data_IF_195573313141
#
_entry.id   IF_195573313141
#
_cell.length_a   1.000
_cell.length_b   1.000
_cell.length_c   1.000
_cell.angle_alpha   90.00
_cell.angle_beta   90.00
_cell.angle_gamma   90.00
#
_symmetry.space_group_name_H-M   'P 1'
#
loop_
_entity.id
_entity.type
_entity.pdbx_description
1 polymer ?
#
# COMPACT_ATOMS: atom_id res chain seq x y z
N UNK A 1 56.60 4.76 -8.76
CA UNK A 1 56.04 5.27 -10.06
C UNK A 1 55.18 3.36 -10.61
N UNK A 2 53.87 3.10 -10.48
CA UNK A 2 53.30 2.11 -10.74
C UNK A 2 51.83 2.80 -11.35
N UNK A 3 51.65 2.38 -12.41
CA UNK A 3 50.20 2.85 -13.29
C UNK A 3 49.12 2.75 -12.35
N UNK A 4 47.91 3.75 -12.70
CA UNK A 4 46.62 3.40 -12.75
C UNK A 4 45.81 2.27 -13.09
N UNK A 5 45.07 1.24 -12.86
CA UNK A 5 44.09 0.68 -13.26
C UNK A 5 42.52 0.96 -13.49
N UNK A 6 42.43 1.69 -14.62
CA UNK A 6 41.22 2.34 -14.62
C UNK A 6 40.23 0.99 -14.90
N UNK A 7 39.22 0.92 -14.49
CA UNK A 7 37.85 0.13 -14.17
C UNK A 7 36.98 0.51 -15.11
N UNK A 8 36.05 -0.51 -15.73
CA UNK A 8 35.59 -0.85 -16.87
C UNK A 8 34.34 0.13 -16.56
N UNK A 9 33.84 0.89 -17.61
CA UNK A 9 32.87 1.79 -18.01
C UNK A 9 32.09 1.04 -18.18
N UNK A 10 30.57 1.08 -17.23
CA UNK A 10 29.45 0.11 -17.32
C UNK A 10 28.98 0.74 -18.78
N UNK A 11 28.20 -0.05 -19.81
CA UNK A 11 27.39 0.67 -21.13
C UNK A 11 26.00 1.21 -20.78
N UNK A 12 26.17 2.95 -21.31
CA UNK A 12 24.83 3.13 -21.05
C UNK A 12 22.88 2.30 -21.69
N UNK A 13 22.32 2.27 -21.19
CA UNK A 13 21.06 1.07 -21.67
C UNK A 13 20.30 2.09 -22.47
N UNK A 14 20.62 1.72 -24.06
CA UNK A 14 19.85 2.36 -24.68
C UNK A 14 18.03 2.22 -24.40
N UNK A 15 17.27 3.06 -25.14
CA UNK A 15 16.12 3.24 -24.92
C UNK A 15 15.09 2.18 -25.58
N UNK A 16 14.15 1.32 -25.57
CA UNK A 16 13.53 0.66 -26.17
C UNK A 16 12.49 0.93 -27.09
N UNK A 17 12.55 0.80 -27.88
CA UNK A 17 11.38 1.51 -28.86
C UNK A 17 10.11 1.43 -29.15
N UNK A 18 9.33 2.47 -29.61
CA UNK A 18 7.90 2.41 -29.44
C UNK A 18 6.98 1.53 -29.84
N UNK A 19 6.06 1.66 -29.07
CA UNK A 19 4.93 0.64 -29.48
C UNK A 19 4.10 2.01 -29.68
N UNK A 20 3.49 2.04 -30.86
CA UNK A 20 2.62 2.81 -31.37
C UNK A 20 1.29 3.29 -30.73
N UNK A 21 1.13 4.63 -30.82
CA UNK A 21 0.02 4.76 -30.37
C UNK A 21 -1.58 4.57 -31.06
N UNK A 22 -1.75 3.95 -30.49
CA UNK A 22 -2.98 3.46 -30.54
C UNK A 22 -4.39 4.62 -30.18
N UNK A 23 -5.18 4.88 -30.97
CA UNK A 23 -6.18 6.38 -30.73
C UNK A 23 -6.80 6.21 -29.48
N UNK A 24 -6.71 7.08 -28.58
CA UNK A 24 -8.13 7.10 -27.62
C UNK A 24 -9.67 7.05 -28.18
N UNK A 25 -10.18 6.03 -27.84
CA UNK A 25 -12.05 6.14 -28.03
C UNK A 25 -12.56 6.92 -27.33
N UNK A 26 -12.98 7.70 -26.84
CA UNK A 26 -13.91 8.53 -26.33
C UNK A 26 -14.69 7.49 -25.34
N UNK A 27 -14.39 6.84 -24.45
CA UNK A 27 -15.72 6.30 -23.53
C UNK A 27 -15.63 6.85 -22.05
N UNK A 28 -16.97 7.61 -21.93
CA UNK A 28 -17.51 8.04 -20.30
C UNK A 28 -17.40 7.06 -19.70
N UNK A 29 -16.10 7.13 -18.90
CA UNK A 29 -15.91 6.09 -17.69
C UNK A 29 -14.55 5.29 -16.84
N UNK A 30 -13.43 5.71 -18.17
CA UNK A 30 -12.52 4.96 -18.15
C UNK A 30 -11.64 5.94 -17.16
N UNK A 31 -10.70 5.11 -16.39
CA UNK A 31 -9.29 5.45 -15.34
C UNK A 31 -8.49 6.37 -16.44
N UNK A 32 -8.47 7.72 -16.19
CA UNK A 32 -7.81 8.41 -17.29
C UNK A 32 -6.10 8.09 -16.48
N UNK A 33 -5.17 7.66 -16.57
CA UNK A 33 -3.82 7.63 -16.14
C UNK A 33 -3.32 8.30 -17.00
N UNK A 34 -2.38 9.43 -15.75
CA UNK A 34 -1.23 10.82 -16.48
C UNK A 34 -0.62 10.52 -17.49
N UNK A 35 0.08 10.48 -18.71
CA UNK A 35 1.01 10.20 -18.90
C UNK A 35 2.78 10.19 -18.37
N UNK A 36 3.94 9.59 -18.70
CA UNK A 36 4.91 9.61 -17.54
C UNK A 36 5.00 10.75 -17.94
N UNK A 37 6.33 11.39 -16.90
CA UNK A 37 6.79 12.90 -17.02
C UNK A 37 6.91 13.45 -15.75
N UNK A 38 6.80 14.05 -15.59
CA UNK A 38 6.95 14.77 -14.02
C UNK A 38 7.87 14.58 -13.18
N UNK A 39 7.63 15.19 -11.79
CA UNK A 39 8.54 14.77 -10.56
C UNK A 39 8.33 13.46 -10.06
N UNK A 40 7.16 12.90 -9.87
CA UNK A 40 6.84 11.82 -9.05
C UNK A 40 6.11 11.23 -9.55
N UNK A 41 5.97 9.64 -9.53
CA UNK A 41 5.15 9.03 -10.03
C UNK A 41 3.70 8.25 -9.62
N UNK A 42 4.10 8.63 -7.96
CA UNK A 42 3.29 8.54 -6.72
C UNK A 42 3.89 9.04 -5.30
N UNK A 43 3.08 9.93 -4.83
CA UNK A 43 2.85 10.87 -3.68
C UNK A 43 2.05 9.98 -2.99
N UNK A 44 2.49 9.24 -1.73
CA UNK A 44 1.67 9.01 -0.72
C UNK A 44 1.66 9.84 0.91
N UNK A 45 0.28 9.18 1.44
CA UNK A 45 0.63 10.83 3.13
C UNK A 45 -0.28 9.29 3.55
N UNK A 46 0.93 9.68 4.69
CA UNK A 46 0.52 8.19 5.85
C UNK A 46 1.48 8.39 7.09
N UNK A 47 1.25 7.49 7.99
CA UNK A 47 1.81 7.46 9.33
C UNK A 47 2.87 6.19 9.35
N UNK A 48 4.37 6.47 9.55
CA UNK A 48 5.32 5.38 9.25
C UNK A 48 5.66 5.23 10.93
N UNK A 49 5.72 3.73 10.88
CA UNK A 49 6.31 2.96 11.83
C UNK A 49 6.88 1.90 12.05
N UNK A 50 7.87 1.65 13.63
CA UNK A 50 8.77 0.85 14.01
C UNK A 50 7.68 -0.46 13.96
N UNK A 51 8.35 -1.68 13.02
CA UNK A 51 7.58 -2.86 13.55
C UNK A 51 8.56 -3.82 14.32
N UNK A 52 8.36 -4.26 15.45
CA UNK A 52 9.24 -5.24 16.32
C UNK A 52 8.78 -6.57 15.93
N UNK A 53 9.46 -7.61 15.25
CA UNK A 53 9.35 -8.99 15.25
C UNK A 53 10.06 -10.06 16.25
N UNK A 54 9.82 -10.76 16.39
CA UNK A 54 10.83 -11.77 17.51
C UNK A 54 10.76 -12.91 16.26
N UNK A 55 9.73 -12.72 14.60
CA UNK A 55 9.78 -14.23 14.06
C UNK A 55 8.84 -14.65 14.92
N UNK A 56 9.01 -16.31 14.77
CA UNK A 56 7.95 -17.29 15.44
C UNK A 56 8.41 -17.38 17.22
N UNK A 57 9.09 -17.04 17.42
CA UNK A 57 9.45 -16.59 18.86
C UNK A 57 8.15 -16.24 19.39
N UNK A 58 7.50 -16.45 20.45
CA UNK A 58 6.54 -15.40 21.41
C UNK A 58 7.54 -14.54 22.19
N UNK A 59 6.61 -13.42 21.92
CA UNK A 59 6.67 -12.09 23.02
C UNK A 59 7.55 -12.35 24.37
N UNK A 60 6.82 -12.92 24.96
CA UNK A 60 7.15 -13.41 26.60
C UNK A 60 8.18 -14.52 26.97
N UNK A 61 8.81 -15.01 25.64
CA UNK A 61 10.17 -15.70 25.52
C UNK A 61 11.29 -15.19 24.36
N UNK A 62 11.19 -13.69 23.47
CA UNK A 62 11.87 -13.68 23.03
C UNK A 62 13.39 -12.58 23.71
N UNK A 63 14.66 -13.38 22.99
CA UNK A 63 15.23 -12.27 23.60
C UNK A 63 16.24 -11.38 22.44
N UNK A 64 15.69 -11.48 20.92
CA UNK A 64 15.88 -10.15 20.28
C UNK A 64 14.80 -10.12 19.34
N UNK A 65 14.78 -9.02 19.06
CA UNK A 65 13.48 -8.26 17.85
C UNK A 65 14.07 -7.74 16.30
N UNK A 66 13.60 -8.18 15.57
CA UNK A 66 14.51 -7.93 14.28
C UNK A 66 13.35 -6.31 14.03
N UNK A 67 13.70 -5.31 13.37
CA UNK A 67 13.40 -4.23 13.21
C UNK A 67 12.69 -3.84 12.01
N UNK A 68 11.49 -3.44 11.44
CA UNK A 68 11.33 -3.39 10.20
C UNK A 68 10.55 -1.76 10.28
N UNK A 69 10.93 -0.87 9.46
CA UNK A 69 10.25 0.49 9.11
C UNK A 69 9.15 0.12 8.31
N UNK A 70 7.79 0.18 8.70
CA UNK A 70 6.33 0.22 8.01
C UNK A 70 5.50 1.01 8.09
N UNK A 71 4.54 1.14 7.75
CA UNK A 71 3.12 1.47 7.58
C UNK A 71 2.79 1.57 6.31
N UNK A 72 1.26 1.59 5.89
CA UNK A 72 0.36 0.91 4.63
C UNK A 72 1.37 1.87 3.48
N UNK A 73 0.88 3.32 3.44
CA UNK A 73 1.29 3.91 2.07
C UNK A 73 2.94 3.97 1.96
N UNK A 74 3.66 4.27 3.13
CA UNK A 74 4.89 3.95 2.70
C UNK A 74 5.39 2.75 2.21
N UNK A 75 5.05 1.19 2.48
CA UNK A 75 5.05 0.21 2.28
C UNK A 75 4.53 0.12 0.90
N UNK A 76 3.52 0.94 0.24
CA UNK A 76 3.31 1.23 -0.90
C UNK A 76 4.36 1.84 -1.86
N UNK A 77 4.72 2.85 -1.65
CA UNK A 77 5.51 3.78 -2.11
C UNK A 77 7.15 3.14 -2.03
N UNK A 78 7.36 2.37 -1.02
CA UNK A 78 8.56 1.67 -1.11
C UNK A 78 8.82 0.69 -2.28
N UNK A 79 7.71 -0.24 -2.25
CA UNK A 79 7.68 -1.38 -2.98
C UNK A 79 7.23 -0.87 -4.92
N UNK A 80 6.97 0.30 -4.66
CA UNK A 80 6.64 0.81 -5.90
C UNK A 80 8.08 1.50 -6.45
N UNK A 81 9.18 1.80 -5.90
CA UNK A 81 10.72 2.55 -6.08
C UNK A 81 11.56 1.38 -6.13
N UNK A 82 11.29 0.56 -4.96
CA UNK A 82 12.21 -0.36 -5.18
C UNK A 82 12.42 -1.90 -5.43
N UNK A 83 11.42 -2.28 -6.13
CA UNK A 83 10.80 -3.45 -7.11
C UNK A 83 10.75 -2.91 -8.52
N UNK A 84 10.06 -1.67 -9.12
CA UNK A 84 9.34 -0.86 -10.58
C UNK A 84 10.27 -0.40 -10.56
N UNK A 85 11.03 0.49 -9.58
CA UNK A 85 11.69 1.82 -10.28
C UNK A 85 10.97 2.79 -10.39
N UNK A 86 10.20 3.22 -9.98
CA UNK A 86 9.14 4.14 -9.77
C UNK A 86 9.92 5.36 -9.15
N UNK A 87 9.32 6.93 -9.24
CA UNK A 87 10.08 7.96 -8.17
C UNK A 87 8.82 8.10 -7.27
N UNK A 88 8.83 7.97 -6.30
CA UNK A 88 8.18 8.08 -5.01
C UNK A 88 8.43 8.59 -4.17
N UNK A 89 7.44 9.18 -3.28
CA UNK A 89 7.54 10.00 -2.07
C UNK A 89 6.39 9.65 -1.09
N UNK A 90 6.77 9.99 0.50
CA UNK A 90 5.64 9.97 1.14
C UNK A 90 6.06 11.34 1.98
N UNK A 91 4.85 11.52 1.79
CA UNK A 91 4.66 13.03 3.18
C UNK A 91 3.82 12.17 4.90
N UNK A 92 4.72 12.42 5.62
CA UNK A 92 4.57 11.52 7.00
C UNK A 92 5.13 12.70 7.76
N UNK A 93 4.81 12.95 9.16
CA UNK A 93 5.42 13.07 10.31
C UNK A 93 6.79 12.55 10.21
N UNK A 94 7.86 13.43 11.08
CA UNK A 94 9.04 12.46 11.73
C UNK A 94 9.30 13.43 13.02
N UNK A 95 10.09 12.53 13.69
CA UNK A 95 10.73 12.94 15.25
C UNK A 95 12.26 13.05 15.64
N UNK A 96 12.55 14.59 15.95
CA UNK A 96 14.21 14.58 16.02
C UNK A 96 14.63 13.75 17.05
N UNK A 97 15.02 12.62 16.82
CA UNK A 97 15.49 11.42 17.55
C UNK A 97 16.25 10.63 17.21
N UNK A 98 16.95 9.46 17.77
CA UNK A 98 17.69 8.82 16.89
C UNK A 98 16.69 7.44 16.29
N UNK A 99 15.42 7.34 16.89
CA UNK A 99 14.69 5.95 16.35
C UNK A 99 14.10 6.98 14.87
N UNK A 100 13.97 8.37 14.75
CA UNK A 100 13.47 8.86 13.71
C UNK A 100 14.79 8.78 12.18
N UNK A 101 16.12 9.08 13.01
CA UNK A 101 17.57 8.99 12.24
C UNK A 101 17.37 7.21 11.39
N UNK A 102 16.73 6.06 12.15
CA UNK A 102 16.92 5.01 11.37
C UNK A 102 15.41 4.74 10.72
N UNK A 103 14.66 5.73 10.76
CA UNK A 103 13.38 5.33 9.87
C UNK A 103 13.67 6.05 8.61
N UNK A 104 14.26 7.49 8.66
CA UNK A 104 14.41 8.15 7.23
C UNK A 104 15.35 7.21 6.52
N UNK A 105 16.63 6.58 7.44
CA UNK A 105 17.79 5.90 6.61
C UNK A 105 17.03 5.06 6.29
N UNK A 106 16.15 4.20 6.35
CA UNK A 106 15.62 3.36 5.67
C UNK A 106 14.53 3.73 4.52
N UNK A 107 14.00 4.72 5.11
CA UNK A 107 13.00 5.33 3.67
C UNK A 107 13.98 5.80 2.45
N UNK A 108 15.16 6.47 2.79
CA UNK A 108 15.81 6.18 1.90
C UNK A 108 16.81 5.55 0.93
N UNK A 109 16.61 3.86 1.95
CA UNK A 109 17.53 3.25 1.27
C UNK A 109 16.44 2.06 0.22
N UNK A 110 14.94 2.00 0.28
CA UNK A 110 13.99 2.41 -0.44
C UNK A 110 14.28 2.45 -1.56
N UNK A 111 14.99 3.81 -1.74
CA UNK A 111 14.40 4.51 -2.84
C UNK A 111 13.31 5.90 -2.97
N UNK A 112 12.74 5.50 -1.68
CA UNK A 112 11.18 6.93 -1.39
C UNK A 112 11.88 8.01 -1.22
N UNK A 113 11.71 9.12 -1.66
CA UNK A 113 11.62 10.53 -1.06
C UNK A 113 10.70 11.13 0.49
N UNK A 114 11.37 11.55 1.63
CA UNK A 114 11.21 11.40 2.24
C UNK A 114 10.43 13.13 1.88
N UNK A 115 9.19 13.48 3.20
CA UNK A 115 8.81 15.17 2.84
C UNK A 115 7.78 14.67 4.41
N UNK A 116 9.09 15.64 5.24
CA UNK A 116 8.02 15.76 6.95
C UNK A 116 7.93 16.60 7.30
N UNK A 117 6.61 16.55 7.78
CA UNK A 117 6.16 17.40 8.88
C UNK A 117 7.30 16.98 10.28
N UNK A 118 8.28 17.88 10.84
CA UNK A 118 9.39 17.13 11.68
C UNK A 118 8.73 17.88 13.29
N UNK A 119 8.53 16.87 14.05
CA UNK A 119 8.48 17.45 15.56
C UNK A 119 9.79 16.97 16.34
N UNK A 120 9.63 17.87 17.29
CA UNK A 120 10.88 18.10 18.21
C UNK A 120 10.63 16.91 19.29
N UNK A 121 11.49 16.70 20.20
CA UNK A 121 11.41 15.54 21.07
C UNK A 121 13.01 15.69 22.37
N UNK A 122 12.11 15.93 23.25
CA UNK A 122 13.48 16.26 24.55
C UNK A 122 14.72 15.32 24.80
N UNK A 123 14.30 14.25 24.26
CA UNK A 123 15.21 13.03 24.84
C UNK A 123 14.07 12.15 25.72
N UNK A 124 13.19 12.67 26.63
CA UNK A 124 12.57 12.23 27.49
C UNK A 124 10.90 12.09 26.93
N UNK A 125 10.69 13.43 26.69
CA UNK A 125 9.30 13.45 26.33
C UNK A 125 8.86 14.25 24.87
N UNK A 126 7.75 13.85 24.59
CA UNK A 126 7.45 14.20 22.97
C UNK A 126 6.63 13.04 21.97
N UNK A 127 6.64 13.71 20.90
CA UNK A 127 5.81 12.82 20.03
C UNK A 127 6.80 11.81 19.61
N UNK A 128 6.30 10.55 19.47
CA UNK A 128 6.83 9.70 18.47
C UNK A 128 6.74 8.81 17.48
N UNK A 129 7.69 8.09 17.33
CA UNK A 129 7.37 7.25 16.02
C UNK A 129 6.39 5.96 16.26
N UNK A 130 5.20 5.93 16.26
CA UNK A 130 4.39 4.63 16.61
C UNK A 130 5.54 3.00 16.34
N UNK A 131 5.23 2.59 17.40
CA UNK A 131 5.61 1.31 17.50
C UNK A 131 5.01 0.00 17.78
N UNK A 132 4.95 -1.28 16.25
CA UNK A 132 3.79 -2.01 16.30
C UNK A 132 4.53 -3.22 16.76
N UNK A 133 4.15 -4.36 17.94
CA UNK A 133 4.75 -5.50 18.31
C UNK A 133 3.79 -6.61 17.39
N UNK A 134 4.68 -7.49 16.51
CA UNK A 134 3.82 -8.46 15.56
C UNK A 134 5.10 -9.53 15.40
N UNK A 135 4.54 -11.17 15.77
CA UNK A 135 4.92 -12.38 15.71
C UNK A 135 4.46 -12.61 14.52
N UNK A 136 5.21 -13.32 13.98
CA UNK A 136 4.84 -14.41 13.13
C UNK A 136 3.62 -15.34 13.03
N UNK A 137 3.30 -16.25 14.15
CA UNK A 137 3.10 -17.32 14.67
C UNK A 137 4.07 -18.72 13.75
N UNK A 138 3.08 -19.42 14.03
CA UNK A 138 3.65 -20.64 13.31
C UNK A 138 1.92 -21.93 13.11
N UNK A 139 1.91 -22.01 12.02
CA UNK A 139 1.47 -23.59 12.14
C UNK A 139 -0.07 -23.41 12.26
N UNK A 140 -0.49 -24.32 13.38
CA UNK A 140 -1.64 -23.53 14.34
C UNK A 140 -1.87 -22.14 15.25
N UNK A 141 -0.38 -21.78 15.60
CA UNK A 141 -0.34 -20.45 16.51
C UNK A 141 -0.56 -19.40 15.63
N UNK A 142 -1.74 -18.76 15.47
CA UNK A 142 -1.57 -17.40 15.20
C UNK A 142 -0.93 -16.64 15.74
N UNK A 143 -0.21 -15.50 14.69
CA UNK A 143 0.31 -14.09 14.97
C UNK A 143 -0.16 -13.45 16.39
N UNK A 144 0.72 -12.95 17.27
CA UNK A 144 -0.02 -11.26 18.26
C UNK A 144 0.71 -10.69 17.92
N UNK A 145 -0.74 -9.50 17.85
CA UNK A 145 -0.23 -8.07 16.97
C UNK A 145 -0.91 -6.70 17.99
N UNK A 146 0.06 -6.07 18.80
CA UNK A 146 -0.40 -5.34 19.24
C UNK A 146 0.51 -3.98 19.22
N UNK A 147 0.50 -3.05 19.73
CA UNK A 147 0.51 -1.37 19.21
C UNK A 147 0.80 -0.73 20.54
N UNK A 148 1.73 0.43 20.55
CA UNK A 148 2.06 1.22 20.86
C UNK A 148 2.09 2.70 20.17
N UNK A 149 1.08 3.45 20.31
CA UNK A 149 0.48 4.37 19.77
C UNK A 149 0.68 5.90 20.40
N UNK A 150 0.70 5.69 21.91
CA UNK A 150 0.47 6.71 22.23
C UNK A 150 1.68 7.47 21.82
N UNK A 151 1.00 8.95 21.98
CA UNK A 151 1.78 10.26 21.32
C UNK A 151 2.38 10.16 19.99
N UNK A 152 1.78 9.46 19.09
CA UNK A 152 1.79 8.96 17.55
C UNK A 152 1.90 10.15 16.86
N UNK A 153 3.55 10.93 16.42
CA UNK A 153 3.65 12.05 15.83
C UNK A 153 2.21 12.51 14.67
N UNK A 154 2.68 11.07 13.67
CA UNK A 154 1.55 11.10 12.60
C UNK A 154 0.22 11.34 13.00
N UNK A 155 -0.48 11.12 14.26
CA UNK A 155 -1.66 11.25 14.16
C UNK A 155 -1.96 13.18 14.78
N UNK A 156 -0.62 13.89 14.75
CA UNK A 156 -0.79 15.24 15.18
C UNK A 156 -0.57 15.74 13.47
N UNK A 157 -0.38 15.31 12.57
CA UNK A 157 -0.44 16.35 11.42
C UNK A 157 -1.71 16.63 10.72
N UNK A 158 -2.08 17.45 10.17
CA UNK A 158 -3.13 18.85 10.76
C UNK A 158 -2.94 19.37 8.81
N UNK A 159 -4.24 19.91 8.54
CA UNK A 159 -4.46 20.47 7.32
C UNK A 159 -3.74 21.73 7.36
N UNK A 160 -2.58 21.92 6.43
CA UNK A 160 -1.57 23.19 6.15
C UNK A 160 -0.43 22.23 6.70
N UNK A 161 0.14 21.21 7.02
CA UNK A 161 1.34 20.77 7.16
C UNK A 161 2.19 20.31 5.85
N UNK A 162 1.47 20.49 5.23
CA UNK A 162 2.06 20.29 3.42
C UNK A 162 1.55 21.23 2.52
N UNK A 163 2.48 21.70 2.00
CA UNK A 163 2.16 22.91 0.48
C UNK A 163 1.92 21.85 -0.73
N UNK A 164 0.53 21.68 -0.86
CA UNK A 164 0.35 20.54 -1.78
C UNK A 164 0.35 21.24 -2.93
N UNK A 165 -0.43 22.29 -3.49
CA UNK A 165 0.03 23.08 -4.71
C UNK A 165 1.56 22.87 -5.63
N UNK A 166 2.33 23.40 -4.26
CA UNK A 166 3.76 23.11 -4.88
C UNK A 166 4.19 21.41 -5.42
N UNK A 167 3.92 20.67 -4.10
CA UNK A 167 4.08 18.90 -4.11
C UNK A 167 3.21 18.75 -5.70
N UNK A 168 2.24 18.82 -6.02
CA UNK A 168 1.37 18.66 -7.28
C UNK A 168 1.88 19.48 -8.39
N UNK A 169 2.01 20.50 -8.01
CA UNK A 169 2.72 21.43 -9.24
C UNK A 169 3.72 20.69 -10.24
N UNK A 170 4.54 19.88 -9.38
CA UNK A 170 5.85 19.02 -9.65
C UNK A 170 5.46 18.03 -10.81
N UNK A 171 3.97 17.95 -11.03
CA UNK A 171 3.23 16.90 -11.89
C UNK A 171 3.52 15.23 -10.89
N UNK A 172 2.44 15.12 -10.54
CA UNK A 172 2.26 13.73 -9.72
C UNK A 172 1.46 12.77 -10.18
N UNK A 173 1.43 11.77 -11.00
CA UNK A 173 0.44 11.42 -11.17
C UNK A 173 -0.27 10.00 -10.17
N UNK A 174 0.12 10.04 -9.38
CA UNK A 174 -0.34 9.17 -8.48
C UNK A 174 -0.41 9.56 -7.03
N UNK A 175 -1.55 9.88 -6.14
CA UNK A 175 -1.67 10.27 -4.81
C UNK A 175 -2.22 8.82 -4.27
N UNK A 176 -1.61 7.95 -2.95
CA UNK A 176 -2.43 7.33 -2.20
C UNK A 176 -2.30 7.52 -1.08
N UNK A 177 -3.59 7.22 -0.17
CA UNK A 177 -3.48 7.12 1.58
C UNK A 177 -4.44 6.41 2.36
N UNK A 178 -4.43 6.05 3.55
CA UNK A 178 -4.91 4.40 3.88
C UNK A 178 -6.25 4.87 5.36
N UNK A 179 -6.73 4.08 5.53
CA UNK A 179 -7.46 4.24 6.31
C UNK A 179 -6.89 3.83 8.13
N UNK A 180 -6.19 3.34 7.57
CA UNK A 180 -5.24 3.50 9.35
C UNK A 180 -5.04 4.55 9.67
N UNK A 181 -4.48 5.27 8.54
CA UNK A 181 -3.75 6.96 9.08
C UNK A 181 -5.16 7.72 9.00
N UNK A 182 -5.94 7.70 8.10
CA UNK A 182 -7.65 7.92 8.59
C UNK A 182 -7.94 7.73 10.19
N UNK A 183 -7.93 7.21 10.46
CA UNK A 183 -8.37 6.34 11.88
C UNK A 183 -7.35 7.13 13.16
N UNK A 184 -6.13 7.60 12.65
CA UNK A 184 -5.29 8.43 14.08
C UNK A 184 -5.98 9.65 14.68
N UNK A 185 -6.70 10.50 14.13
CA UNK A 185 -7.15 11.47 14.53
C UNK A 185 -8.28 12.05 13.65
N UNK A 186 -9.13 13.19 13.80
CA UNK A 186 -9.71 13.95 13.25
C UNK A 186 -8.99 14.39 12.32
N UNK A 187 -7.90 15.41 12.64
CA UNK A 187 -6.90 16.30 12.09
C UNK A 187 -6.25 15.28 10.86
N UNK A 188 -5.96 14.16 10.82
CA UNK A 188 -5.37 13.33 9.51
C UNK A 188 -6.46 12.45 9.04
N UNK A 189 -7.35 12.76 9.07
CA UNK A 189 -8.51 12.58 8.01
C UNK A 189 -9.18 13.61 7.35
N UNK A 190 -8.58 14.59 7.50
CA UNK A 190 -8.98 16.18 7.07
C UNK A 190 -7.75 16.36 6.43
N UNK A 191 -6.78 16.10 6.72
CA UNK A 191 -5.29 15.95 6.20
C UNK A 191 -5.35 15.25 4.92
N UNK A 192 -5.79 13.93 4.68
CA UNK A 192 -6.42 13.27 3.94
C UNK A 192 -7.20 13.96 2.62
N UNK A 193 -7.91 14.41 3.19
CA UNK A 193 -9.34 14.99 2.29
C UNK A 193 -8.89 16.45 1.36
N UNK A 194 -7.41 16.97 2.13
CA UNK A 194 -6.96 18.16 1.76
C UNK A 194 -6.56 17.71 0.56
N UNK A 195 -5.16 16.85 0.97
CA UNK A 195 -4.48 16.09 -0.11
C UNK A 195 -4.97 15.69 -1.30
N UNK A 196 -6.33 15.29 -1.09
CA UNK A 196 -7.18 14.74 -1.98
C UNK A 196 -7.78 15.13 -2.87
N UNK A 197 -8.51 16.55 -2.26
CA UNK A 197 -8.65 17.53 -3.47
C UNK A 197 -7.53 18.39 -4.10
N UNK A 198 -6.70 18.38 -3.42
CA UNK A 198 -5.19 19.26 -4.45
C UNK A 198 -4.91 18.19 -5.50
N UNK A 199 -4.89 16.54 -5.43
CA UNK A 199 -4.26 15.68 -6.11
C UNK A 199 -5.51 16.12 -7.58
N UNK A 200 -6.67 15.87 -7.37
CA UNK A 200 -7.64 16.21 -8.14
C UNK A 200 -7.38 17.43 -8.92
N UNK A 201 -6.67 18.32 -8.25
CA UNK A 201 -6.79 19.86 -8.68
C UNK A 201 -5.81 19.77 -9.84
N UNK A 202 -4.57 18.77 -10.06
CA UNK A 202 -3.82 18.62 -10.59
C UNK A 202 -3.51 17.36 -11.60
N UNK A 203 -4.62 16.80 -11.52
CA UNK A 203 -4.93 15.95 -12.55
C UNK A 203 -4.51 14.18 -11.82
N UNK A 204 -4.05 14.50 -10.75
CA UNK A 204 -3.37 12.98 -10.34
C UNK A 204 -4.48 12.15 -9.87
N UNK A 205 -4.38 10.47 -10.51
CA UNK A 205 -5.23 9.49 -9.43
C UNK A 205 -5.25 9.28 -8.02
N UNK A 206 -6.16 9.43 -7.46
CA UNK A 206 -6.54 9.68 -5.84
C UNK A 206 -7.11 7.58 -5.55
N UNK A 207 -6.48 7.25 -5.36
CA UNK A 207 -6.51 5.72 -4.09
C UNK A 207 -6.11 5.73 -3.26
N UNK A 208 -7.76 4.73 -2.45
CA UNK A 208 -7.72 4.79 -1.08
C UNK A 208 -7.33 3.00 -0.11
N UNK A 209 -6.66 2.90 0.52
CA UNK A 209 -6.60 1.50 0.92
C UNK A 209 -7.94 1.76 2.48
N UNK A 210 -8.75 1.19 2.52
CA UNK A 210 -9.96 0.73 3.13
C UNK A 210 -9.04 0.71 4.59
N UNK A 211 -8.39 -0.32 4.41
CA UNK A 211 -7.40 -1.43 5.15
C UNK A 211 -7.98 -1.01 6.94
N UNK A 212 -9.46 -1.60 7.10
CA UNK A 212 -9.77 -1.41 8.53
C UNK A 212 -9.07 -1.81 9.46
N UNK A 213 -8.98 -1.29 10.65
CA UNK A 213 -8.63 -1.64 11.94
C UNK A 213 -9.19 -1.49 13.19
N UNK A 214 -10.44 -2.44 13.29
CA UNK A 214 -11.19 -1.89 14.39
C UNK A 214 -10.79 -1.88 16.03
N UNK A 215 -9.44 -2.34 16.44
CA UNK A 215 -8.74 -1.60 17.79
C UNK A 215 -8.72 0.07 17.30
N UNK A 216 -7.97 0.63 16.64
CA UNK A 216 -7.92 1.70 15.91
C UNK A 216 -8.82 2.75 16.23
N UNK A 217 -9.75 2.57 15.50
CA UNK A 217 -11.24 3.19 15.01
C UNK A 217 -11.60 2.76 17.04
N UNK A 218 -11.61 2.14 17.54
CA UNK A 218 -12.34 2.11 18.76
C UNK A 218 -12.10 3.01 19.98
N UNK A 219 -10.83 3.45 19.48
CA UNK A 219 -10.42 4.46 20.22
C UNK A 219 -10.79 5.90 20.11
N UNK A 220 -10.98 6.16 18.67
CA UNK A 220 -11.58 7.07 17.48
C UNK A 220 -12.99 7.39 17.72
N UNK A 221 -13.57 6.65 18.53
CA UNK A 221 -15.96 6.76 17.99
C UNK A 221 -16.43 5.27 17.48
N UNK A 222 -15.55 4.40 17.43
CA UNK A 222 -16.00 3.18 17.00
C UNK A 222 -16.54 3.03 15.26
N UNK A 223 -17.07 2.09 15.16
CA UNK A 223 -17.76 1.60 13.58
C UNK A 223 -18.37 3.01 12.79
N UNK A 224 -19.17 3.51 13.89
CA UNK A 224 -20.03 4.85 13.46
C UNK A 224 -19.22 5.81 12.81
N UNK A 225 -17.95 5.84 13.38
CA UNK A 225 -16.93 6.76 12.95
C UNK A 225 -16.28 6.42 11.92
N UNK A 226 -16.12 5.17 11.73
CA UNK A 226 -15.26 4.89 10.37
C UNK A 226 -16.45 5.23 9.63
N UNK A 227 -18.03 4.32 9.19
CA UNK A 227 -18.51 5.06 8.48
C UNK A 227 -18.57 6.22 7.90
N UNK A 228 -18.55 7.22 8.96
CA UNK A 228 -18.64 8.58 8.79
C UNK A 228 -17.40 9.19 7.85
N UNK A 229 -16.27 8.92 8.58
CA UNK A 229 -14.74 9.16 7.87
C UNK A 229 -14.37 8.93 6.48
N UNK A 230 -14.53 7.48 6.53
CA UNK A 230 -14.21 6.50 5.47
C UNK A 230 -15.49 6.94 4.13
N UNK A 231 -16.15 6.82 4.81
CA UNK A 231 -17.45 7.31 3.30
C UNK A 231 -17.64 8.46 2.71
N UNK A 232 -16.90 9.61 3.73
CA UNK A 232 -16.37 11.01 3.06
C UNK A 232 -14.85 11.02 2.26
N UNK A 233 -13.95 9.94 2.52
CA UNK A 233 -12.70 10.27 1.99
C UNK A 233 -13.32 9.17 0.02
N UNK A 234 -14.00 8.37 0.74
CA UNK A 234 -14.08 7.52 -0.18
C UNK A 234 -14.80 8.16 -1.51
N UNK A 235 -15.94 9.28 -0.95
CA UNK A 235 -16.53 10.02 -2.22
C UNK A 235 -15.51 10.74 -3.14
N UNK A 236 -13.94 10.70 -2.70
CA UNK A 236 -13.16 11.36 -3.49
C UNK A 236 -11.91 10.38 -3.79
N UNK A 237 -12.60 9.16 -4.24
CA UNK A 237 -11.62 8.39 -4.42
C UNK A 237 -11.93 7.94 -5.98
N UNK A 238 -10.73 7.82 -6.77
CA UNK A 238 -10.61 6.91 -7.89
C UNK A 238 -10.55 5.27 -8.16
N UNK A 239 -9.56 4.78 -7.69
CA UNK A 239 -9.16 3.50 -7.01
C UNK A 239 -9.21 3.19 -5.26
N UNK A 240 -10.25 2.20 -5.17
CA UNK A 240 -10.80 1.95 -4.00
C UNK A 240 -9.96 0.31 -3.98
N UNK A 241 -9.28 0.23 -2.84
CA UNK A 241 -8.75 -0.86 -2.48
C UNK A 241 -9.25 -1.55 -1.06
N UNK A 242 -9.30 -3.09 -0.51
CA UNK A 242 -10.26 -3.43 0.28
C UNK A 242 -11.13 -4.62 0.04
N UNK A 243 -10.77 -5.27 1.20
CA UNK A 243 -11.92 -6.98 1.01
C UNK A 243 -13.27 -6.55 1.54
N UNK A 244 -13.71 -7.51 1.57
CA UNK A 244 -15.42 -7.55 2.03
C UNK A 244 -15.58 -7.15 3.40
N UNK A 245 -14.96 -7.59 4.59
CA UNK A 245 -14.40 -6.72 6.00
C UNK A 245 -14.28 -5.51 5.84
N UNK A 246 -13.72 -4.60 5.14
CA UNK A 246 -13.21 -3.65 5.22
C UNK A 246 -14.50 -2.66 4.48
N UNK A 247 -15.07 -3.17 3.71
CA UNK A 247 -16.02 -2.65 2.86
C UNK A 247 -17.48 -2.61 3.45
N UNK A 248 -17.63 -3.93 4.23
CA UNK A 248 -18.91 -3.68 5.66
C UNK A 248 -18.08 -2.59 6.88
N UNK A 249 -17.08 -3.14 7.44
CA UNK A 249 -16.81 -2.46 8.54
C UNK A 249 -16.40 -1.03 8.20
N UNK A 250 -15.73 -0.84 7.61
CA UNK A 250 -15.40 1.11 6.53
C UNK A 250 -15.98 1.98 6.57
N UNK A 251 -17.13 1.26 5.25
CA UNK A 251 -18.26 2.01 4.54
C UNK A 251 -19.21 1.50 4.93
N UNK A 252 -19.66 0.42 5.87
CA UNK A 252 -21.06 0.11 6.17
C UNK A 252 -21.96 -0.32 4.91
N UNK A 253 -21.41 -1.02 3.86
CA UNK A 253 -21.59 -1.96 3.07
C UNK A 253 -22.13 -3.36 3.25
N UNK A 254 -23.55 -3.60 2.96
CA UNK A 254 -24.48 -4.67 3.15
C UNK A 254 -23.89 -5.82 2.16
N UNK A 255 -23.60 -6.55 3.25
CA UNK A 255 -22.89 -8.02 2.29
C UNK A 255 -23.01 -8.90 3.18
N UNK A 256 -22.89 -10.39 2.66
CA UNK A 256 -22.52 -11.81 3.83
C UNK A 256 -21.86 -11.52 4.69
N UNK A 257 -22.10 -12.46 6.00
CA UNK A 257 -21.25 -12.48 7.05
C UNK A 257 -19.91 -13.49 6.56
N UNK A 258 -18.98 -12.31 6.86
CA UNK A 258 -17.34 -12.55 6.42
C UNK A 258 -17.30 -13.93 6.67
N UNK A 259 -17.97 -14.60 8.60
CA UNK A 259 -17.46 -15.77 8.43
C UNK A 259 -17.99 -16.91 7.61
N UNK A 260 -18.85 -16.88 6.94
CA UNK A 260 -19.68 -17.94 6.23
C UNK A 260 -19.00 -17.85 4.89
N UNK A 261 -18.59 -16.83 4.60
CA UNK A 261 -17.77 -16.68 2.81
C UNK A 261 -16.43 -17.65 2.50
N UNK A 262 -16.80 -18.04 1.42
CA UNK A 262 -15.48 -19.19 1.41
C UNK A 262 -14.15 -18.19 0.88
N UNK A 263 -13.59 -17.57 1.61
CA UNK A 263 -12.30 -16.69 1.19
C UNK A 263 -11.59 -16.80 -0.33
N UNK A 264 -12.10 -17.57 -1.14
CA UNK A 264 -11.64 -17.17 -2.54
C UNK A 264 -12.95 -17.24 -3.61
N UNK A 265 -14.25 -17.33 -3.19
CA UNK A 265 -14.98 -16.73 -3.95
C UNK A 265 -15.08 -15.56 -3.56
N UNK A 266 -14.96 -15.24 -4.96
CA UNK A 266 -15.20 -13.67 -5.48
C UNK A 266 -16.71 -13.04 -5.62
N UNK A 267 -17.88 -13.70 -5.35
CA UNK A 267 -19.37 -13.24 -6.08
C UNK A 267 -19.47 -12.46 -4.65
N UNK A 268 -19.47 -12.64 -3.44
CA UNK A 268 -19.74 -11.69 -2.75
C UNK A 268 -19.01 -10.60 -2.33
N UNK A 269 -17.71 -10.24 -2.73
CA UNK A 269 -16.91 -9.30 -3.57
C UNK A 269 -17.59 -8.25 -4.16
N UNK A 270 -18.36 -8.73 -5.62
CA UNK A 270 -18.70 -8.47 -6.99
C UNK A 270 -20.14 -8.00 -6.31
N UNK A 271 -20.70 -8.43 -5.67
CA UNK A 271 -21.92 -7.44 -5.65
C UNK A 271 -21.92 -6.49 -4.67
N UNK A 272 -20.86 -6.36 -3.63
CA UNK A 272 -21.15 -5.14 -2.44
C UNK A 272 -19.87 -4.01 -3.74
N UNK A 273 -19.78 -4.18 -4.49
CA UNK A 273 -19.10 -3.47 -5.84
C UNK A 273 -20.03 -2.46 -6.40
N UNK A 274 -21.12 -2.99 -6.56
CA UNK A 274 -21.93 -2.57 -7.44
C UNK A 274 -23.33 -1.27 -6.66
N UNK A 275 -22.86 -1.55 -5.25
CA UNK A 275 -23.71 -0.66 -4.27
C UNK A 275 -22.37 0.31 -4.28
N UNK A 276 -20.71 -0.09 -4.07
CA UNK A 276 -19.71 1.11 -3.78
C UNK A 276 -19.70 1.59 -5.01
N UNK A 277 -19.71 1.43 -6.10
CA UNK A 277 -20.08 2.03 -7.21
C UNK A 277 -21.62 3.14 -7.38
N UNK A 278 -22.53 2.83 -6.67
CA UNK A 278 -23.80 3.22 -7.01
C UNK A 278 -23.75 4.16 -5.98
N UNK A 279 -22.94 4.10 -5.09
CA UNK A 279 -22.73 5.11 -3.54
C UNK A 279 -21.92 6.26 -3.88
N UNK A 280 -20.90 5.86 -4.95
CA UNK A 280 -19.74 6.10 -4.72
C UNK A 280 -19.22 6.33 -6.42
N UNK A 281 -19.73 7.73 -7.13
CA UNK A 281 -19.64 7.62 -8.77
C UNK A 281 -18.48 7.97 -9.01
N UNK A 282 -17.64 8.61 -8.53
CA UNK A 282 -16.35 8.75 -8.78
C UNK A 282 -15.04 7.73 -8.57
N UNK A 283 -15.38 6.40 -8.15
CA UNK A 283 -14.98 5.60 -8.18
C UNK A 283 -14.96 4.81 -9.53
N UNK A 284 -14.36 4.42 -9.90
CA UNK A 284 -13.53 3.80 -11.32
C UNK A 284 -13.04 2.06 -11.05
N UNK A 285 -12.48 2.23 -10.22
CA UNK A 285 -11.78 0.79 -9.74
C UNK A 285 -12.27 0.38 -8.45
N UNK A 286 -12.12 -0.82 -8.67
CA UNK A 286 -12.08 -1.55 -7.05
C UNK A 286 -11.08 -2.98 -7.26
N UNK A 287 -10.50 -3.02 -6.15
CA UNK A 287 -9.63 -4.23 -6.27
C UNK A 287 -9.06 -4.80 -4.79
N UNK A 288 -8.99 -5.89 -4.53
CA UNK A 288 -8.90 -6.87 -3.10
C UNK A 288 -7.97 -7.88 -3.68
N UNK A 289 -7.59 -8.58 -2.76
CA UNK A 289 -6.64 -10.14 -2.54
C UNK A 289 -7.93 -10.57 -1.86
N UNK A 290 -7.97 -11.87 -2.22
CA UNK A 290 -8.61 -12.84 -1.95
C UNK A 290 -7.42 -14.13 -1.02
N UNK A 291 -8.16 -14.20 0.24
CA UNK A 291 -7.15 -15.19 1.15
C UNK A 291 -8.18 -16.58 1.36
N UNK A 292 -7.55 -17.42 0.96
CA UNK A 292 -8.12 -18.72 2.32
C UNK A 292 -6.77 -19.19 3.39
N UNK A 293 -6.82 -19.15 4.54
CA UNK A 293 -6.30 -19.29 5.56
C UNK A 293 -6.24 -20.84 5.68
N UNK A 294 -5.06 -21.52 5.77
CA UNK A 294 -5.00 -23.00 6.14
C UNK A 294 -4.36 -23.08 7.21
N UNK A 295 -3.55 -22.66 7.40
CA UNK A 295 -2.46 -22.40 8.46
C UNK A 295 -1.91 -20.68 8.82
N UNK A 296 -1.22 -20.43 9.47
CA UNK A 296 -0.51 -19.14 9.91
C UNK A 296 0.20 -19.17 8.71
N UNK A 297 1.25 -20.14 8.55
CA UNK A 297 1.94 -19.90 7.20
C UNK A 297 1.91 -20.54 5.84
N UNK A 298 0.66 -21.02 5.67
CA UNK A 298 -0.11 -21.62 4.23
C UNK A 298 -1.62 -21.08 4.15
N UNK A 299 -1.37 -20.30 3.06
CA UNK A 299 -2.65 -19.90 2.31
C UNK A 299 -2.84 -20.32 0.93
N UNK A 300 -4.18 -20.51 0.49
CA UNK A 300 -4.64 -20.06 -0.84
C UNK A 300 -4.79 -18.48 -1.51
N UNK A 301 -4.48 -18.17 -2.14
CA UNK A 301 -4.23 -16.39 -2.51
C UNK A 301 -4.65 -16.45 -4.27
N UNK A 302 -5.63 -15.35 -4.19
CA UNK A 302 -5.83 -14.96 -4.85
C UNK A 302 -6.29 -13.36 -5.32
N UNK A 303 -6.74 -12.51 -6.67
CA UNK A 303 -7.21 -11.69 -6.30
C UNK A 303 -8.79 -10.98 -7.44
N UNK A 304 -9.18 -9.92 -7.05
CA UNK A 304 -9.98 -9.28 -8.12
C UNK A 304 -9.90 -8.42 -7.96
N UNK A 305 -10.38 -7.96 -9.33
CA UNK A 305 -10.84 -6.16 -9.68
C UNK A 305 -11.81 -6.13 -10.57
N UNK A 306 -12.27 -4.83 -9.96
CA UNK A 306 -13.49 -4.23 -11.09
C UNK A 306 -13.54 -3.27 -11.68
N UNK A 307 -13.40 -3.07 -12.72
CA UNK A 307 -13.78 -1.16 -13.55
C UNK A 307 -14.58 -1.66 -14.71
N UNK A 308 -15.27 -0.26 -15.01
CA UNK A 308 -16.02 -0.18 -16.19
C UNK A 308 -17.53 -1.27 -16.14
N UNK A 309 -17.78 -1.84 -15.00
CA UNK A 309 -18.87 -3.10 -15.00
C UNK A 309 -18.31 -4.26 -15.30
N UNK A 310 -16.96 -4.50 -15.63
CA UNK A 310 -16.22 -5.74 -15.94
C UNK A 310 -15.61 -6.38 -14.66
N UNK A 311 -14.98 -7.27 -14.26
CA UNK A 311 -14.68 -7.91 -13.41
C UNK A 311 -13.74 -8.70 -13.68
N UNK A 312 -12.24 -8.75 -13.40
CA UNK A 312 -11.62 -9.96 -13.46
C UNK A 312 -11.00 -10.44 -12.33
N UNK A 313 -10.83 -11.73 -12.50
CA UNK A 313 -10.32 -12.77 -11.01
C UNK A 313 -8.69 -13.23 -11.60
N UNK A 314 -8.13 -12.95 -10.43
CA UNK A 314 -6.29 -13.60 -10.89
C UNK A 314 -6.61 -15.28 -10.61
N UNK A 315 -5.55 -16.23 -11.12
CA UNK A 315 -5.79 -17.62 -10.73
C UNK A 315 -5.63 -17.79 -9.27
N UNK A 316 -5.58 -18.82 -8.41
CA UNK A 316 -5.42 -19.32 -7.49
C UNK A 316 -4.27 -19.68 -7.09
N UNK A 317 -3.63 -19.30 -6.29
CA UNK A 317 -1.93 -20.53 -5.99
C UNK A 317 -1.85 -20.89 -4.44
N UNK A 318 -1.06 -22.00 -4.33
CA UNK A 318 -0.97 -22.33 -2.43
C UNK A 318 0.42 -21.57 -2.86
N UNK A 319 0.16 -20.71 -1.29
CA UNK A 319 1.50 -19.73 -1.14
C UNK A 319 2.22 -20.13 0.36
N UNK A 320 3.28 -20.01 0.36
CA UNK A 320 4.11 -20.63 1.54
C UNK A 320 4.08 -19.19 2.46
N UNK A 321 3.63 -18.87 3.14
CA UNK A 321 4.09 -17.32 3.87
C UNK A 321 5.04 -17.35 4.64
N UNK A 322 5.72 -16.62 4.74
CA UNK A 322 7.39 -16.38 5.37
C UNK A 322 6.58 -15.86 6.66
N UNK A 323 6.10 -14.46 6.13
CA UNK A 323 5.78 -12.87 6.93
C UNK A 323 4.35 -12.25 6.33
N UNK A 324 3.11 -12.44 7.27
CA UNK A 324 2.10 -11.72 5.95
C UNK A 324 2.02 -10.40 6.01
N UNK A 325 2.63 -9.80 6.46
CA UNK A 325 2.75 -8.43 6.70
C UNK A 325 3.18 -7.45 5.61
N UNK A 326 2.63 -6.46 4.89
CA UNK A 326 2.64 -5.63 3.76
C UNK A 326 2.39 -6.56 2.44
N UNK A 327 1.42 -7.82 2.31
CA UNK A 327 1.07 -8.60 1.32
C UNK A 327 0.10 -8.16 0.61
N UNK A 328 -0.63 -7.04 1.06
CA UNK A 328 -2.30 -5.85 0.56
C UNK A 328 -0.94 -4.74 0.43
N UNK A 329 -0.33 -3.79 0.82
CA UNK A 329 0.59 -3.43 0.21
C UNK A 329 1.53 -3.57 -0.92
N UNK A 330 1.92 -4.86 -1.13
CA UNK A 330 2.37 -5.63 -2.43
C UNK A 330 1.55 -5.36 -3.49
N UNK A 331 0.35 -5.98 -3.15
CA UNK A 331 -0.72 -5.65 -4.22
C UNK A 331 -1.34 -4.62 -4.52
N UNK A 332 -1.52 -3.46 -3.89
CA UNK A 332 -1.58 -2.22 -4.38
C UNK A 332 -0.71 -1.80 -5.05
N UNK A 333 1.02 -1.76 -4.86
CA UNK A 333 1.79 -1.46 -5.35
C UNK A 333 2.12 -1.95 -7.27
N UNK A 334 1.38 -2.78 -6.88
CA UNK A 334 1.71 -4.08 -8.42
C UNK A 334 0.71 -3.43 -9.23
N UNK A 335 -0.64 -2.94 -8.71
CA UNK A 335 -1.88 -2.74 -9.65
C UNK A 335 -1.63 -0.94 -9.63
N UNK A 336 -1.09 -0.52 -8.87
CA UNK A 336 -0.65 1.29 -9.73
C UNK A 336 0.58 1.14 -10.56
N UNK A 337 1.56 0.51 -10.68
CA UNK A 337 2.69 -0.32 -11.26
C UNK A 337 1.70 -0.82 -12.72
N UNK A 338 1.20 -1.60 -12.62
CA UNK A 338 0.70 -2.12 -13.98
C UNK A 338 -0.08 -0.95 -14.61
N UNK A 339 -1.29 -0.17 -13.76
CA UNK A 339 -1.74 0.74 -14.36
C UNK A 339 -1.48 1.96 -15.40
N UNK A 340 -0.26 2.74 -14.32
CA UNK A 340 0.80 3.56 -14.64
C UNK A 340 1.62 3.21 -15.66
N UNK A 341 1.81 1.76 -16.01
CA UNK A 341 2.86 1.54 -17.19
C UNK A 341 1.69 1.02 -18.13
N UNK A 342 0.51 1.26 -18.32
CA UNK A 342 -0.54 0.94 -19.42
C UNK A 342 -0.96 0.05 -19.93
N UNK A 343 -1.06 -1.19 -18.80
CA UNK A 343 -1.25 -2.19 -18.46
C UNK A 343 -3.10 -2.59 -18.76
N UNK A 344 -3.64 -3.30 -19.54
CA UNK A 344 -4.85 -3.36 -19.09
C UNK A 344 -5.00 -3.70 -17.79
N UNK A 345 -6.87 -3.92 -17.39
CA UNK A 345 -6.81 -4.71 -15.83
C UNK A 345 -6.61 -5.96 -15.66
N UNK A 346 -6.63 -6.93 -16.54
CA UNK A 346 -6.25 -8.03 -16.19
C UNK A 346 -4.86 -8.12 -16.03
N UNK A 347 -3.93 -7.56 -16.81
CA UNK A 347 -2.28 -7.71 -16.72
C UNK A 347 -2.18 -6.42 -15.61
N UNK A 348 -2.87 -5.61 -14.81
CA UNK A 348 -2.09 -4.45 -13.73
C UNK A 348 -2.77 -5.77 -12.65
N UNK A 349 -3.89 -6.77 -13.05
CA UNK A 349 -4.34 -7.40 -11.69
C UNK A 349 -3.14 -8.47 -11.44
N UNK A 350 -2.86 -9.08 -12.25
CA UNK A 350 -1.60 -10.15 -12.39
C UNK A 350 -0.37 -9.69 -11.79
N UNK A 351 0.01 -8.80 -12.11
CA UNK A 351 1.24 -7.66 -11.28
C UNK A 351 0.95 -7.53 -9.66
N UNK A 352 -0.35 -7.60 -9.83
CA UNK A 352 -0.90 -7.04 -8.17
C UNK A 352 -0.69 -8.31 -7.56
N UNK A 353 -1.38 -9.25 -7.85
CA UNK A 353 -1.34 -10.61 -8.03
C UNK A 353 0.02 -11.31 -7.39
N UNK A 354 0.76 -11.75 -7.63
CA UNK A 354 1.79 -11.99 -8.05
C UNK A 354 3.22 -10.79 -7.17
N UNK A 355 3.04 -9.64 -7.42
CA UNK A 355 3.65 -9.24 -6.25
C UNK A 355 3.32 -9.42 -4.97
N UNK A 356 1.73 -9.00 -4.74
CA UNK A 356 1.36 -9.19 -3.17
C UNK A 356 2.22 -10.56 -2.74
N UNK A 357 1.97 -11.57 -3.54
CA UNK A 357 2.31 -13.05 -2.93
C UNK A 357 4.07 -12.65 -2.65
N UNK A 358 4.95 -12.71 -3.58
CA UNK A 358 5.50 -12.65 -3.18
C UNK A 358 6.48 -11.30 -2.14
N UNK A 359 5.48 -10.37 -2.03
CA UNK A 359 6.22 -10.04 -0.24
C UNK A 359 6.10 -10.71 0.15
N UNK A 360 4.85 -11.80 0.61
CA UNK A 360 4.39 -12.20 2.18
C UNK A 360 5.95 -13.51 2.01
N UNK A 361 6.66 -13.73 1.03
CA UNK A 361 7.93 -14.77 0.97
C UNK A 361 9.00 -14.22 1.46
N UNK A 362 9.25 -12.57 2.17
CA UNK A 362 10.49 -12.32 2.64
C UNK A 362 10.21 -11.93 4.01
N UNK A 363 10.46 -11.74 4.79
CA UNK A 363 10.72 -11.01 6.28
C UNK A 363 10.80 -8.92 5.80
N UNK A 364 9.37 -9.10 6.89
CA UNK A 364 9.36 -7.56 6.75
C UNK A 364 8.36 -6.94 6.00
N UNK A 365 7.41 -6.00 5.87
CA UNK A 365 6.62 -5.65 5.31
C UNK A 365 6.87 -4.58 4.05
N UNK A 366 7.50 -4.87 3.42
CA UNK A 366 8.54 -3.90 1.63
C UNK A 366 9.19 -5.49 1.27
N UNK A 367 9.32 -5.43 -0.06
CA UNK A 367 9.42 -6.34 -1.07
C UNK A 367 11.30 -6.66 -1.34
N UNK A 368 11.53 -7.79 -1.61
CA UNK A 368 12.80 -7.56 -1.59
C UNK A 368 13.13 -8.31 -3.38
N UNK A 369 11.57 -8.58 -4.18
CA UNK A 369 11.12 -8.79 -5.04
C UNK A 369 11.95 -8.45 -6.13
N UNK A 370 12.44 -8.52 -7.37
CA UNK A 370 12.89 -7.98 -8.67
C UNK A 370 11.22 -7.78 -9.77
N UNK A 371 11.64 -6.94 -10.26
CA UNK A 371 10.39 -6.79 -11.34
C UNK A 371 10.19 -7.65 -12.50
N UNK A 372 11.52 -8.73 -12.59
CA UNK A 372 11.29 -9.86 -13.26
C UNK A 372 11.22 -10.70 -12.38
N UNK A 373 10.88 -11.26 -11.29
CA UNK A 373 10.40 -12.23 -10.79
C UNK A 373 8.77 -11.56 -10.49
N UNK A 374 8.72 -10.18 -10.36
CA UNK A 374 7.02 -10.50 -10.65
C UNK A 374 6.36 -10.83 -12.12
N UNK A 375 7.25 -10.25 -13.20
CA UNK A 375 6.61 -10.36 -14.15
C UNK A 375 6.54 -11.85 -14.10
N UNK A 376 8.05 -12.52 -14.16
CA UNK A 376 7.89 -14.24 -14.26
C UNK A 376 6.62 -14.85 -13.86
N UNK A 377 6.26 -14.30 -12.48
CA UNK A 377 5.01 -15.50 -11.56
C UNK A 377 3.77 -14.75 -12.34
N UNK A 378 3.41 -13.25 -12.62
CA UNK A 378 2.46 -13.00 -13.55
C UNK A 378 2.31 -13.45 -14.39
N UNK A 379 3.23 -14.33 -15.32
CA UNK A 379 3.01 -14.90 -16.51
C UNK A 379 2.63 -16.62 -16.27
N UNK A 380 2.43 -16.73 -15.16
CA UNK A 380 2.77 -18.58 -14.59
C UNK A 380 3.73 -19.38 -14.64
N UNK A 381 5.25 -18.12 -14.34
CA UNK A 381 6.27 -19.00 -14.17
C UNK A 381 6.11 -19.59 -12.53
N UNK A 382 7.19 -20.70 -12.76
CA UNK A 382 7.64 -21.87 -11.54
C UNK A 382 8.72 -21.49 -10.80
N UNK A 383 8.98 -22.18 -9.35
CA UNK A 383 9.82 -21.67 -8.54
C UNK A 383 10.97 -22.84 -9.11
N UNK A 384 11.04 -22.95 -10.14
CA UNK A 384 12.68 -23.61 -10.73
C UNK A 384 13.07 -22.49 -10.78
N UNK A 385 14.85 -22.99 -10.47
CA UNK A 385 15.94 -22.16 -10.55
C UNK A 385 15.85 -22.08 -11.99
N UNK A 386 15.74 -20.47 -12.08
CA UNK A 386 16.51 -19.92 -13.08
C UNK A 386 17.84 -19.50 -13.23
N UNK A 387 18.39 -20.01 -14.71
CA UNK A 387 20.16 -20.63 -14.71
C UNK A 387 20.52 -19.57 -16.03
#
# INVERSE_FOLDING_TARGET
MAPEASGPSRPARAPAGGAGARAAGEGSGALAVPPPGGALDLLSLGGVVVRLDPGVVPFGKARALDIHVSGGEYNVAANLASCFGLRTAIATAMVDYPVGDLVDERIRAMGVRPIYRRFAHDGVRGPNIATVYSDRGYGVRAPVVFYNRADEAAARLAPGDFDWPALFGARVRWFHSGGIFAALSESSAALIAEAMAAAHAAGAIVSLDLNYRGKIWAAEGGQARAHEVMGRLAAQVDVLLGNEEDLQAALGMPGPSVAAASGLDPSAFLGMIEQVVARYPRVKLVATTLREVHSTNRHAWSAVAWAEGRSVVAPTMELDVYDRVGGGDGFAAGLIYGLLSGAGLEEALRLAWAHGALVTTYPGDTTMATLEQVQSLARGGSARIQR
#
